data_IF_199071583302
#
_entry.id   IF_199071583302
#
_cell.length_a   1.000
_cell.length_b   1.000
_cell.length_c   1.000
_cell.angle_alpha   90.00
_cell.angle_beta   90.00
_cell.angle_gamma   90.00
#
_symmetry.space_group_name_H-M   'P 1'
#
loop_
_entity.id
_entity.type
_entity.pdbx_description
1 polymer ?
#
# COMPACT_ATOMS: atom_id res chain seq x y z
N UNK A 1 11.45 -7.66 10.46
CA UNK A 1 11.24 -6.63 10.25
C UNK A 1 11.43 -5.97 9.00
N UNK A 2 10.93 -5.61 7.92
CA UNK A 2 11.68 -5.02 6.98
C UNK A 2 10.49 -3.81 6.56
N UNK A 3 10.74 -2.24 6.98
CA UNK A 3 10.14 -1.15 7.01
C UNK A 3 10.96 -1.27 5.06
N UNK A 4 9.88 -1.37 3.97
CA UNK A 4 10.90 -0.57 2.74
C UNK A 4 10.30 0.99 2.64
N UNK A 5 9.29 1.57 2.92
CA UNK A 5 9.44 3.09 3.23
C UNK A 5 8.37 4.01 4.02
N UNK A 6 8.49 4.35 4.80
CA UNK A 6 7.51 4.93 5.58
C UNK A 6 6.53 6.74 4.94
N UNK A 7 5.56 6.24 4.29
CA UNK A 7 4.69 7.50 3.70
C UNK A 7 3.09 7.68 4.19
N UNK A 8 3.02 8.50 4.37
CA UNK A 8 1.72 9.02 4.76
C UNK A 8 0.75 9.56 3.40
N UNK A 9 -0.61 8.96 3.38
CA UNK A 9 -1.58 9.90 2.42
C UNK A 9 -2.33 10.93 3.63
N UNK A 10 -2.21 12.22 1.83
CA UNK A 10 -2.79 13.35 2.60
C UNK A 10 -4.26 13.14 2.78
N UNK A 11 -4.86 12.37 2.03
CA UNK A 11 -6.16 12.38 2.06
C UNK A 11 -6.87 11.33 3.49
N UNK A 12 -7.25 11.80 4.56
CA UNK A 12 -7.99 11.22 5.70
C UNK A 12 -9.29 10.37 5.33
N UNK A 13 -10.03 10.49 4.61
CA UNK A 13 -10.87 9.57 4.15
C UNK A 13 -10.51 8.29 3.88
N UNK A 14 -9.53 8.73 2.88
CA UNK A 14 -9.17 7.15 1.91
C UNK A 14 -8.48 6.58 2.80
N UNK A 15 -7.62 7.47 3.82
CA UNK A 15 -7.10 6.14 5.06
C UNK A 15 -8.44 5.41 5.68
N UNK A 16 -9.38 6.12 5.81
CA UNK A 16 -10.33 5.44 6.93
C UNK A 16 -10.94 4.72 5.91
N UNK A 17 -11.17 4.85 5.20
CA UNK A 17 -11.81 3.73 3.97
C UNK A 17 -11.26 2.35 3.41
N UNK A 18 -9.65 2.53 3.75
CA UNK A 18 -8.53 1.47 3.29
C UNK A 18 -8.96 0.92 4.81
N UNK A 19 -8.68 1.64 5.91
CA UNK A 19 -9.10 0.98 7.30
C UNK A 19 -10.46 0.19 7.67
N UNK A 20 -11.46 0.56 7.07
CA UNK A 20 -12.34 0.25 7.05
C UNK A 20 -13.06 -1.11 6.47
N UNK A 21 -12.24 -1.77 5.36
CA UNK A 21 -12.20 -2.07 4.39
C UNK A 21 -11.04 -2.75 3.30
N UNK A 22 -10.42 -3.17 4.33
CA UNK A 22 -9.39 -3.76 3.39
C UNK A 22 -9.13 -4.43 2.65
N UNK A 23 -10.26 -5.93 2.35
CA UNK A 23 -10.56 -6.19 1.47
C UNK A 23 -10.61 -5.97 0.26
N UNK A 24 -11.33 -4.67 -0.23
CA UNK A 24 -11.41 -4.16 -1.48
C UNK A 24 -10.54 -3.21 -1.92
N UNK A 25 -8.83 -3.21 -1.20
CA UNK A 25 -7.88 -2.84 -1.58
C UNK A 25 -6.36 -3.59 -1.94
N UNK A 26 -5.90 -3.57 -2.81
CA UNK A 26 -4.43 -4.09 -3.28
C UNK A 26 -3.38 -3.32 -3.22
N UNK A 27 -2.34 -3.59 -2.87
CA UNK A 27 -0.93 -2.86 -2.66
C UNK A 27 0.00 -3.60 -3.93
N UNK A 28 0.49 -2.96 -4.71
CA UNK A 28 1.64 -2.69 -5.25
C UNK A 28 2.78 -2.06 -5.31
N UNK A 29 3.70 -2.54 -4.73
CA UNK A 29 4.96 -1.53 -4.33
C UNK A 29 6.00 -1.82 -5.69
N UNK A 30 6.34 -0.43 -5.77
CA UNK A 30 7.55 -0.50 -7.06
C UNK A 30 8.74 0.23 -6.23
N UNK A 31 9.68 -0.49 -6.78
CA UNK A 31 10.85 0.47 -6.64
C UNK A 31 11.87 0.78 -8.04
N UNK A 32 13.09 1.35 -7.81
CA UNK A 32 13.95 1.79 -9.53
C UNK A 32 14.28 0.44 -9.86
N UNK A 33 14.82 -0.49 -8.80
CA UNK A 33 15.47 -1.97 -9.41
C UNK A 33 13.99 -2.62 -10.35
N UNK A 34 13.19 -2.54 -9.27
CA UNK A 34 11.92 -3.39 -10.06
C UNK A 34 10.52 -2.37 -10.14
N UNK A 35 10.30 -1.91 -11.65
CA UNK A 35 9.55 -1.15 -11.64
C UNK A 35 8.49 -1.41 -12.27
N UNK A 36 8.12 -2.66 -12.28
CA UNK A 36 6.58 -3.45 -12.18
C UNK A 36 6.03 -3.67 -11.33
N UNK A 37 7.14 -3.62 -9.70
CA UNK A 37 6.44 -3.88 -9.19
C UNK A 37 7.64 -5.08 -8.08
N UNK A 38 7.64 -4.41 -6.77
CA UNK A 38 8.79 -5.27 -5.73
C UNK A 38 8.06 -6.51 -4.63
N UNK A 39 6.58 -5.38 -4.22
CA UNK A 39 5.99 -6.61 -3.80
C UNK A 39 4.69 -6.16 -3.81
N UNK A 40 3.76 -7.16 -3.69
CA UNK A 40 2.18 -7.12 -4.45
C UNK A 40 1.26 -8.33 -3.51
N UNK A 41 -0.23 -7.69 -3.25
CA UNK A 41 -1.18 -8.46 -2.68
C UNK A 41 -2.17 -7.79 -2.40
N UNK A 42 -3.49 -8.50 -1.58
CA UNK A 42 -4.41 -7.87 -0.92
C UNK A 42 -3.91 -7.57 0.19
N UNK A 43 -4.58 -6.36 0.66
CA UNK A 43 -4.51 -5.96 2.41
C UNK A 43 -4.90 -6.82 3.25
N UNK A 44 -6.22 -8.34 2.92
CA UNK A 44 -6.82 -9.10 3.34
C UNK A 44 -6.40 -10.16 3.36
#
# INVERSE_FOLDING_TARGET
TGLIVERTTTDPALAAAILARPENYYVNVHTAACPTGTIRGQLA
#
